data_IF_342517366014
#
_entry.id   IF_342517366014
#
_cell.length_a   1.000
_cell.length_b   1.000
_cell.length_c   1.000
_cell.angle_alpha   90.00
_cell.angle_beta   90.00
_cell.angle_gamma   90.00
#
_symmetry.space_group_name_H-M   'P 1'
#
loop_
_entity.id
_entity.type
_entity.pdbx_description
1 polymer ?
#
# COMPACT_ATOMS: atom_id res chain seq x y z
N UNK A 1 26.69 -11.40 -8.93
CA UNK A 1 25.46 -11.85 -7.97
C UNK A 1 24.91 -12.82 -8.82
N UNK A 2 24.62 -13.92 -8.55
CA UNK A 2 24.07 -15.04 -9.03
C UNK A 2 22.46 -15.13 -9.10
N UNK A 3 22.51 -15.45 -10.57
CA UNK A 3 20.65 -15.47 -10.53
C UNK A 3 20.44 -16.73 -10.40
N UNK A 4 19.69 -16.31 -8.80
CA UNK A 4 18.84 -17.67 -8.69
C UNK A 4 17.69 -17.92 -9.51
N UNK A 5 17.98 -19.30 -9.73
CA UNK A 5 16.89 -19.40 -11.23
C UNK A 5 15.61 -19.72 -10.38
N UNK A 6 14.57 -19.54 -10.77
CA UNK A 6 13.31 -19.42 -10.44
C UNK A 6 12.98 -21.23 -10.35
N UNK A 7 12.49 -21.36 -8.57
CA UNK A 7 12.09 -22.53 -8.39
C UNK A 7 10.62 -22.85 -9.04
N UNK A 8 10.65 -24.08 -10.03
CA UNK A 8 9.34 -24.42 -11.09
C UNK A 8 8.97 -25.76 -10.37
N UNK A 9 7.79 -25.99 -10.37
CA UNK A 9 6.96 -26.79 -9.85
C UNK A 9 6.02 -27.62 -10.41
N UNK A 10 5.37 -28.80 -10.96
CA UNK A 10 4.24 -29.58 -11.53
C UNK A 10 3.64 -29.83 -10.49
N UNK A 11 2.56 -29.55 -10.59
CA UNK A 11 1.26 -30.30 -9.76
C UNK A 11 0.71 -31.55 -10.17
N UNK A 12 0.67 -32.39 -9.29
CA UNK A 12 0.92 -33.40 -9.35
C UNK A 12 -0.78 -33.98 -8.90
N UNK A 13 -1.60 -33.13 -7.81
CA UNK A 13 -2.69 -33.05 -8.12
C UNK A 13 -3.37 -32.11 -8.42
N UNK A 14 -4.88 -31.42 -8.30
CA UNK A 14 -5.69 -30.60 -8.49
C UNK A 14 -5.57 -30.13 -7.06
N UNK A 15 -5.42 -28.16 -6.34
CA UNK A 15 -5.93 -27.86 -5.48
C UNK A 15 -6.53 -26.67 -5.76
N UNK A 16 -7.97 -26.61 -5.07
CA UNK A 16 -8.61 -25.70 -5.31
C UNK A 16 -8.61 -24.91 -3.70
N UNK A 17 -8.08 -23.80 -3.81
CA UNK A 17 -7.90 -22.91 -2.29
C UNK A 17 -9.41 -22.83 -2.28
N UNK A 18 -9.59 -22.60 -0.71
CA UNK A 18 -10.78 -22.08 0.28
C UNK A 18 -11.11 -20.65 0.47
N UNK A 19 -9.40 -20.29 0.61
CA UNK A 19 -9.34 -18.66 1.31
C UNK A 19 -8.85 -17.92 0.21
N UNK A 20 -9.34 -16.40 0.31
CA UNK A 20 -8.21 -15.55 -1.12
C UNK A 20 -6.87 -15.59 -0.68
N UNK A 21 -6.46 -15.98 0.02
CA UNK A 21 -4.98 -15.97 0.26
C UNK A 21 -4.35 -17.43 -0.38
N UNK A 22 -5.10 -18.58 -1.32
CA UNK A 22 -4.42 -20.03 -1.66
C UNK A 22 -4.99 -19.72 -3.24
N UNK A 23 -3.93 -20.49 -3.53
CA UNK A 23 -3.55 -20.98 -4.94
C UNK A 23 -4.63 -21.88 -5.81
N UNK A 24 -5.19 -21.42 -6.68
CA UNK A 24 -5.64 -22.90 -7.42
C UNK A 24 -5.51 -23.35 -8.60
N UNK A 25 -4.89 -24.50 -8.88
CA UNK A 25 -4.42 -25.15 -9.86
C UNK A 25 -4.94 -26.35 -10.45
N UNK A 26 -4.68 -26.93 -11.48
CA UNK A 26 -5.01 -28.37 -11.91
C UNK A 26 -4.07 -29.04 -11.79
N UNK A 27 -4.01 -30.72 -11.96
CA UNK A 27 -2.94 -31.50 -11.83
C UNK A 27 -2.42 -31.34 -13.55
N UNK A 28 -0.86 -30.82 -13.94
CA UNK A 28 -0.13 -30.58 -14.80
C UNK A 28 0.41 -29.22 -14.78
N UNK A 29 -0.24 -28.14 -13.84
CA UNK A 29 0.12 -27.02 -14.12
C UNK A 29 1.15 -27.01 -13.70
N UNK A 30 2.12 -26.08 -14.22
CA UNK A 30 3.45 -25.62 -13.93
C UNK A 30 3.26 -24.15 -13.30
N UNK A 31 4.21 -24.03 -11.93
CA UNK A 31 3.56 -22.72 -10.52
C UNK A 31 5.16 -22.63 -10.14
N UNK A 32 5.61 -21.81 -10.32
CA UNK A 32 6.84 -20.16 -10.02
C UNK A 32 6.35 -20.72 -8.36
N UNK A 33 7.56 -21.48 -7.88
CA UNK A 33 7.63 -20.86 -6.43
C UNK A 33 8.17 -19.31 -6.07
N UNK A 34 7.65 -18.64 -5.18
CA UNK A 34 7.98 -17.51 -4.64
C UNK A 34 8.52 -17.79 -3.30
N UNK A 35 7.93 -18.58 -2.48
CA UNK A 35 8.32 -19.07 -0.91
C UNK A 35 7.98 -19.90 -0.41
N UNK A 36 8.98 -20.30 0.21
CA UNK A 36 8.79 -21.98 1.06
C UNK A 36 8.98 -21.60 2.62
N UNK A 37 7.82 -22.42 3.28
CA UNK A 37 7.71 -22.52 4.30
C UNK A 37 8.14 -23.81 5.06
N UNK A 38 8.38 -23.82 6.10
CA UNK A 38 8.43 -25.29 6.69
C UNK A 38 7.76 -25.97 6.94
N UNK A 39 6.35 -24.97 7.25
CA UNK A 39 5.19 -25.99 7.61
C UNK A 39 4.18 -26.87 6.94
N UNK A 40 4.91 -26.70 5.58
CA UNK A 40 4.86 -27.83 4.36
C UNK A 40 3.52 -27.04 3.40
N UNK A 41 3.43 -25.49 3.26
CA UNK A 41 3.13 -24.82 2.65
C UNK A 41 3.78 -23.63 1.93
N UNK A 42 3.62 -23.55 0.55
CA UNK A 42 4.32 -23.06 0.04
C UNK A 42 3.89 -21.92 -0.90
N UNK A 43 4.13 -20.65 -1.32
CA UNK A 43 3.28 -19.65 -2.16
C UNK A 43 4.19 -19.23 -3.25
N UNK A 44 3.32 -19.61 -4.32
CA UNK A 44 4.05 -19.35 -5.65
C UNK A 44 2.36 -18.81 -6.95
N UNK A 45 3.34 -18.49 -7.86
CA UNK A 45 2.70 -17.58 -9.39
C UNK A 45 2.53 -18.48 -9.96
N UNK A 46 0.94 -18.55 -10.36
CA UNK A 46 0.18 -19.32 -11.60
C UNK A 46 -0.82 -18.52 -12.22
N UNK A 47 -0.70 -18.29 -13.76
CA UNK A 47 -1.75 -17.25 -14.41
C UNK A 47 -1.66 -16.00 -13.50
N UNK A 48 -0.43 -15.27 -13.36
CA UNK A 48 -0.55 -13.61 -12.99
C UNK A 48 -1.28 -14.09 -11.24
N UNK A 49 -1.81 -14.85 -10.33
CA UNK A 49 -2.04 -15.21 -9.43
C UNK A 49 -1.06 -15.61 -8.34
N UNK A 50 -0.92 -15.19 -7.38
CA UNK A 50 -0.29 -15.45 -6.56
C UNK A 50 -0.97 -15.59 -5.15
N UNK A 51 -0.37 -17.23 -4.32
CA UNK A 51 -0.95 -17.83 -3.22
C UNK A 51 -0.35 -18.99 -2.89
N UNK A 52 -0.65 -19.21 -1.69
CA UNK A 52 -0.64 -20.59 -0.63
C UNK A 52 -1.05 -22.03 -1.49
N UNK A 53 -0.13 -22.96 -0.97
CA UNK A 53 -0.56 -24.07 -1.44
C UNK A 53 0.04 -25.38 -1.15
N UNK A 54 -0.51 -26.27 -0.79
CA UNK A 54 0.48 -27.67 -0.05
C UNK A 54 1.59 -28.16 -0.86
N UNK A 55 2.59 -28.24 -0.19
CA UNK A 55 3.92 -28.70 -1.26
C UNK A 55 4.05 -29.73 -1.55
N UNK A 56 3.19 -30.79 -0.99
CA UNK A 56 2.85 -32.01 -1.32
C UNK A 56 2.07 -32.22 -2.58
N UNK A 57 1.43 -31.00 -3.09
CA UNK A 57 0.57 -31.37 -3.81
C UNK A 57 1.18 -31.30 -5.29
N UNK A 58 2.58 -31.06 -5.45
CA UNK A 58 3.46 -30.75 -6.38
C UNK A 58 5.16 -31.41 -6.13
N UNK A 59 5.54 -31.15 -7.98
CA UNK A 59 7.37 -31.97 -7.44
C UNK A 59 7.80 -30.90 -8.29
N UNK A 60 9.04 -30.77 -8.01
CA UNK A 60 10.16 -30.49 -8.73
C UNK A 60 10.06 -30.28 -10.48
N UNK A 61 9.78 -29.06 -10.98
CA UNK A 61 9.82 -29.69 -12.95
C UNK A 61 10.89 -29.03 -12.93
N UNK A 62 11.76 -29.50 -13.67
CA UNK A 62 12.85 -29.11 -14.52
C UNK A 62 12.92 -29.26 -15.94
N UNK A 63 12.52 -28.33 -16.71
CA UNK A 63 12.62 -28.46 -18.21
C UNK A 63 13.38 -29.38 -18.81
N UNK A 64 13.43 -30.85 -19.54
CA UNK A 64 14.50 -31.06 -20.26
C UNK A 64 14.14 -30.49 -21.55
N UNK A 65 14.92 -30.51 -22.31
CA UNK A 65 15.00 -29.50 -23.66
C UNK A 65 14.02 -30.70 -24.86
N UNK A 66 13.84 -32.06 -24.51
CA UNK A 66 13.21 -32.89 -25.06
C UNK A 66 11.58 -33.09 -25.15
N UNK A 67 11.20 -32.34 -24.34
CA UNK A 67 9.75 -31.88 -24.86
C UNK A 67 8.89 -31.35 -25.70
N UNK A 68 9.47 -31.17 -26.12
CA UNK A 68 8.40 -30.09 -27.52
C UNK A 68 7.23 -30.51 -28.37
N UNK A 69 6.79 -32.09 -27.74
CA UNK A 69 5.75 -32.99 -28.91
C UNK A 69 4.34 -32.60 -28.12
N UNK A 70 3.79 -32.02 -27.02
CA UNK A 70 2.95 -32.27 -26.65
C UNK A 70 2.17 -30.32 -26.65
N UNK A 71 0.89 -30.36 -27.46
CA UNK A 71 0.21 -29.16 -27.38
C UNK A 71 -0.30 -28.91 -26.05
N UNK A 72 0.34 -28.42 -24.97
CA UNK A 72 0.64 -27.48 -23.78
C UNK A 72 0.43 -26.29 -24.89
N UNK A 73 -0.56 -25.34 -24.20
CA UNK A 73 -1.02 -23.86 -24.53
C UNK A 73 0.11 -23.14 -23.10
N UNK A 74 1.33 -22.82 -23.66
CA UNK A 74 2.31 -21.92 -23.14
C UNK A 74 1.49 -20.87 -24.36
N UNK A 75 1.32 -19.73 -23.26
CA UNK A 75 2.26 -18.80 -23.47
C UNK A 75 3.47 -18.84 -23.72
N UNK A 76 4.16 -18.64 -24.93
CA UNK A 76 5.56 -18.61 -24.49
C UNK A 76 6.45 -18.02 -23.46
N UNK A 77 7.55 -18.82 -22.69
CA UNK A 77 8.37 -18.18 -21.64
C UNK A 77 9.08 -17.11 -22.67
N UNK A 78 8.48 -15.61 -22.82
CA UNK A 78 8.91 -14.90 -22.98
C UNK A 78 10.71 -14.48 -22.21
N UNK A 79 11.44 -15.31 -22.46
CA UNK A 79 12.92 -14.88 -22.01
C UNK A 79 12.90 -13.20 -22.26
N UNK A 80 12.52 -12.45 -20.94
CA UNK A 80 12.92 -11.01 -21.67
C UNK A 80 14.40 -10.70 -21.63
N UNK A 81 14.67 -10.05 -22.75
CA UNK A 81 16.01 -9.28 -23.04
C UNK A 81 16.40 -9.27 -21.69
N UNK A 82 17.34 -8.97 -21.02
CA UNK A 82 18.16 -8.56 -20.49
C UNK A 82 18.29 -7.54 -19.84
N UNK A 83 18.17 -6.64 -20.78
CA UNK A 83 17.80 -5.15 -21.00
C UNK A 83 16.00 -4.78 -20.41
N UNK A 84 15.03 -6.06 -20.42
CA UNK A 84 13.87 -5.80 -20.30
C UNK A 84 14.06 -5.98 -18.86
N UNK A 85 14.77 -6.67 -18.58
CA UNK A 85 14.58 -7.07 -16.54
C UNK A 85 15.65 -6.26 -15.98
N UNK A 86 16.52 -5.60 -16.73
CA UNK A 86 17.02 -4.74 -15.83
C UNK A 86 16.54 -3.40 -16.07
N UNK A 87 15.68 -2.57 -16.67
CA UNK A 87 14.68 -1.99 -17.15
C UNK A 87 13.08 -2.38 -16.35
N UNK A 88 12.82 -3.57 -16.08
CA UNK A 88 12.19 -4.15 -14.89
C UNK A 88 12.37 -3.25 -13.23
N UNK A 89 13.85 -3.81 -13.10
CA UNK A 89 14.08 -3.68 -12.04
C UNK A 89 14.76 -2.43 -11.63
N UNK A 90 15.14 -1.80 -12.41
CA UNK A 90 15.66 -0.31 -12.40
C UNK A 90 13.94 0.89 -12.05
N UNK A 91 12.83 0.35 -13.10
CA UNK A 91 11.71 0.83 -12.90
C UNK A 91 10.64 -0.02 -11.71
N UNK A 92 10.90 -0.88 -10.82
CA UNK A 92 10.86 -0.82 -9.27
C UNK A 92 11.57 -0.40 -8.66
N UNK A 93 13.00 -0.22 -8.74
CA UNK A 93 13.88 0.70 -7.81
C UNK A 93 12.89 2.18 -7.83
N UNK A 94 12.78 2.56 -9.04
CA UNK A 94 12.12 4.12 -9.06
C UNK A 94 10.81 4.14 -8.96
N UNK A 95 9.61 2.98 -8.75
CA UNK A 95 8.37 3.00 -8.14
C UNK A 95 8.38 3.01 -6.81
N UNK A 96 9.67 2.26 -6.15
CA UNK A 96 9.38 1.97 -4.69
C UNK A 96 10.14 3.64 -4.13
N UNK A 97 11.41 4.05 -4.94
CA UNK A 97 11.58 5.51 -4.65
C UNK A 97 10.14 6.45 -4.54
N UNK A 98 9.87 6.28 -5.37
CA UNK A 98 8.32 7.50 -5.38
C UNK A 98 7.12 7.12 -5.10
N UNK A 99 6.93 6.18 -4.17
CA UNK A 99 6.46 5.69 -2.69
C UNK A 99 7.11 6.30 -2.03
N UNK A 100 8.09 6.28 -1.37
CA UNK A 100 8.75 6.78 -0.30
C UNK A 100 9.10 8.25 -0.38
N UNK A 101 8.89 8.73 -1.17
CA UNK A 101 9.32 10.34 -1.70
C UNK A 101 7.68 11.11 -1.15
N UNK A 102 6.69 10.39 -2.40
CA UNK A 102 5.76 10.71 -1.58
C UNK A 102 5.16 10.30 -0.55
N UNK A 103 5.79 9.63 0.47
CA UNK A 103 5.00 9.63 1.81
C UNK A 103 5.85 10.42 2.59
N UNK A 104 7.55 10.75 1.87
CA UNK A 104 7.82 11.99 3.08
C UNK A 104 7.38 13.43 2.45
N UNK A 105 7.02 13.21 1.61
CA UNK A 105 5.96 14.98 0.90
C UNK A 105 4.99 14.89 2.17
N UNK A 106 4.53 14.00 1.81
CA UNK A 106 3.03 13.93 3.08
C UNK A 106 3.50 14.00 4.00
N UNK A 107 3.95 13.96 5.13
CA UNK A 107 4.34 13.24 6.03
C UNK A 107 5.30 14.89 6.92
N UNK A 108 5.55 15.50 5.66
CA UNK A 108 6.64 16.99 5.99
C UNK A 108 5.10 18.48 5.75
N UNK A 109 4.23 17.86 4.40
CA UNK A 109 3.13 18.24 4.68
C UNK A 109 2.08 18.21 5.86
N UNK A 110 2.15 17.60 6.21
CA UNK A 110 0.79 17.13 7.61
C UNK A 110 2.05 18.01 8.57
N UNK A 111 3.13 17.68 9.04
CA UNK A 111 3.88 18.22 9.75
C UNK A 111 3.78 19.83 9.72
N UNK A 112 4.07 20.47 8.34
CA UNK A 112 3.51 21.44 8.07
C UNK A 112 2.43 22.76 8.49
N UNK A 113 1.68 21.68 8.24
CA UNK A 113 0.28 22.11 8.74
C UNK A 113 -0.34 22.11 10.13
N UNK A 114 0.17 21.54 10.90
CA UNK A 114 0.30 20.70 12.28
C UNK A 114 0.56 21.89 12.94
N UNK A 115 2.39 22.24 12.56
CA UNK A 115 3.16 23.14 13.07
C UNK A 115 3.09 24.60 13.32
N UNK A 116 2.32 25.02 11.75
CA UNK A 116 2.17 26.47 11.05
C UNK A 116 0.88 26.65 11.38
N UNK A 117 0.00 25.66 11.44
CA UNK A 117 -1.21 26.42 11.78
C UNK A 117 -2.06 25.72 13.09
N UNK A 118 -1.67 24.63 13.03
CA UNK A 118 -2.73 24.12 14.35
C UNK A 118 -2.05 24.69 15.75
N UNK A 119 -0.88 24.94 15.74
CA UNK A 119 0.23 25.26 16.85
C UNK A 119 -0.16 26.86 16.99
N UNK A 120 -0.80 28.04 16.07
CA UNK A 120 -0.94 29.33 16.06
C UNK A 120 -2.78 29.21 16.77
N UNK A 121 -3.16 28.11 16.58
CA UNK A 121 -4.61 28.06 16.54
C UNK A 121 -4.86 27.77 17.80
N UNK A 122 -4.26 27.26 18.54
CA UNK A 122 -3.90 26.84 19.88
C UNK A 122 -3.52 27.43 20.55
N UNK A 123 -2.45 28.40 20.17
CA UNK A 123 -2.37 29.64 21.00
C UNK A 123 -3.05 30.82 21.17
N UNK A 124 -3.52 30.76 19.87
CA UNK A 124 -4.73 32.25 19.77
C UNK A 124 -6.23 31.90 20.40
N UNK A 125 -5.98 31.23 21.42
CA UNK A 125 -7.34 30.58 22.05
C UNK A 125 -8.82 31.06 21.69
N UNK A 126 -8.78 31.11 19.94
CA UNK A 126 -10.10 31.59 19.90
C UNK A 126 -11.26 30.16 20.33
N UNK A 127 -10.72 29.21 20.34
CA UNK A 127 -11.76 27.80 20.65
C UNK A 127 -11.30 27.54 21.90
N UNK A 128 -12.11 26.67 22.86
CA UNK A 128 -11.64 25.71 23.62
C UNK A 128 -11.25 24.51 23.31
N UNK A 129 -10.55 23.99 24.48
CA UNK A 129 -9.60 22.77 24.57
C UNK A 129 -10.18 21.83 23.65
N UNK A 130 -11.45 21.42 24.02
CA UNK A 130 -12.46 20.89 23.33
C UNK A 130 -12.77 20.95 21.70
N UNK A 131 -12.79 21.97 21.40
CA UNK A 131 -13.60 22.27 20.00
C UNK A 131 -11.74 22.18 19.26
N UNK A 132 -11.05 22.45 19.72
CA UNK A 132 -9.44 22.31 18.66
C UNK A 132 -9.91 20.60 19.11
N UNK A 133 -9.65 19.90 19.77
CA UNK A 133 -9.58 18.68 19.86
C UNK A 133 -10.48 17.91 18.75
N UNK A 134 -11.46 18.75 18.70
CA UNK A 134 -12.50 17.86 17.74
C UNK A 134 -12.07 18.18 16.41
N UNK A 135 -11.59 19.57 16.41
CA UNK A 135 -11.23 20.10 14.94
C UNK A 135 -9.96 19.50 14.78
N UNK A 136 -9.04 19.10 15.73
CA UNK A 136 -7.74 18.39 15.04
C UNK A 136 -7.76 17.02 15.08
N UNK A 137 -8.90 16.53 16.12
CA UNK A 137 -9.07 15.26 16.26
C UNK A 137 -7.74 13.80 16.34
N UNK A 138 -7.87 13.36 15.55
CA UNK A 138 -6.45 12.25 15.58
C UNK A 138 -5.53 12.27 14.71
N UNK A 139 -5.13 13.56 14.21
CA UNK A 139 -4.71 14.12 13.19
C UNK A 139 -2.48 13.99 13.77
N UNK A 140 -2.79 14.15 14.86
CA UNK A 140 -1.27 13.57 15.29
C UNK A 140 -1.23 12.50 15.53
N UNK A 141 -2.36 11.70 15.44
CA UNK A 141 -2.48 10.02 15.51
C UNK A 141 -1.83 9.59 13.96
N UNK A 142 -2.55 10.10 12.65
CA UNK A 142 -2.17 9.81 12.03
C UNK A 142 -0.95 9.96 11.14
N UNK A 143 -0.11 11.14 11.72
CA UNK A 143 0.96 11.95 11.52
C UNK A 143 2.11 10.71 11.97
N UNK A 144 1.88 10.65 13.63
CA UNK A 144 2.71 9.35 14.12
C UNK A 144 2.55 8.18 13.39
N UNK A 145 1.62 7.83 12.95
CA UNK A 145 1.25 6.51 11.73
C UNK A 145 2.31 6.52 11.13
N UNK A 146 2.38 7.26 10.24
CA UNK A 146 2.72 8.02 8.76
C UNK A 146 4.27 7.89 8.75
N UNK A 147 4.82 9.09 9.93
CA UNK A 147 6.20 8.71 10.17
C UNK A 147 6.83 6.89 10.66
N UNK A 148 6.21 6.37 11.32
CA UNK A 148 6.41 5.33 11.81
C UNK A 148 6.69 4.41 10.45
N UNK A 149 5.48 4.54 9.88
CA UNK A 149 5.15 3.78 8.15
C UNK A 149 6.64 4.27 7.40
N UNK A 150 6.86 5.53 7.36
CA UNK A 150 7.85 6.08 6.86
C UNK A 150 9.15 5.40 6.73
N UNK A 151 9.64 5.36 8.02
CA UNK A 151 11.20 5.03 8.88
C UNK A 151 11.00 3.74 8.30
N UNK A 152 9.58 2.71 8.54
CA UNK A 152 10.01 1.05 8.15
C UNK A 152 9.90 1.18 7.00
N UNK A 153 9.70 1.61 6.09
CA UNK A 153 9.68 1.70 4.69
C UNK A 153 11.30 2.08 4.22
N UNK A 154 11.79 3.28 4.32
CA UNK A 154 12.89 3.12 4.30
C UNK A 154 14.22 2.15 4.97
N UNK A 155 14.14 1.42 5.82
CA UNK A 155 14.66 0.24 6.43
C UNK A 155 14.85 -0.58 5.92
N UNK A 156 13.32 -1.22 5.32
CA UNK A 156 13.14 -2.46 4.33
C UNK A 156 13.07 -2.50 3.09
N UNK A 157 13.47 -1.19 2.38
CA UNK A 157 14.24 -0.75 1.33
C UNK A 157 15.09 -2.12 0.45
N UNK A 158 16.29 -2.46 1.48
CA UNK A 158 17.11 -3.89 1.50
C UNK A 158 16.53 -4.64 1.03
N UNK A 159 15.31 -5.18 2.20
CA UNK A 159 14.88 -6.53 2.32
C UNK A 159 13.68 -6.72 0.81
N UNK A 160 13.43 -5.62 -0.13
CA UNK A 160 12.59 -5.85 -1.60
C UNK A 160 11.25 -6.51 -0.61
N UNK A 161 10.96 -6.15 0.39
CA UNK A 161 9.55 -6.61 0.69
C UNK A 161 8.44 -5.36 1.06
N UNK A 162 8.18 -4.62 0.42
CA UNK A 162 7.34 -3.48 0.82
C UNK A 162 6.14 -4.12 0.47
N UNK A 163 5.25 -4.66 0.56
CA UNK A 163 4.25 -5.79 0.67
C UNK A 163 3.97 -6.14 1.57
N UNK A 164 4.74 -6.67 2.48
CA UNK A 164 4.49 -7.10 3.88
C UNK A 164 4.74 -5.80 4.53
N UNK A 165 5.79 -4.31 4.66
CA UNK A 165 5.23 -3.24 5.26
C UNK A 165 3.51 -2.96 5.23
N UNK A 166 3.48 -2.70 4.30
CA UNK A 166 1.78 -2.20 3.87
C UNK A 166 0.42 -3.10 4.59
N UNK A 167 1.27 -4.05 4.47
CA UNK A 167 0.14 -4.90 5.19
C UNK A 167 0.34 -5.37 6.57
N UNK A 168 1.42 -4.73 7.05
CA UNK A 168 1.59 -4.48 8.59
C UNK A 168 0.71 -3.33 9.08
N UNK A 169 1.38 -2.29 8.24
CA UNK A 169 0.69 -1.02 9.27
C UNK A 169 -1.05 -0.82 8.48
N UNK A 170 -1.74 -1.60 7.26
CA UNK A 170 -3.06 -1.69 6.93
C UNK A 170 -4.07 -1.75 8.21
N UNK A 171 -3.91 -2.77 9.14
CA UNK A 171 -4.68 -2.34 10.23
C UNK A 171 -5.04 -1.03 11.06
N UNK A 172 -3.92 -0.71 11.26
CA UNK A 172 -3.77 0.51 12.21
C UNK A 172 -3.85 1.52 11.23
N UNK A 173 -3.62 1.71 9.98
CA UNK A 173 -4.21 2.98 8.88
C UNK A 173 -5.21 2.92 8.82
N UNK A 174 -6.54 1.35 8.92
CA UNK A 174 -7.49 1.71 8.68
C UNK A 174 -8.36 2.05 10.00
N UNK A 175 -8.18 1.83 11.26
CA UNK A 175 -8.67 2.65 12.44
C UNK A 175 -8.39 4.15 13.01
N UNK A 176 -7.14 4.33 12.17
CA UNK A 176 -6.78 5.95 12.18
C UNK A 176 -7.23 6.80 11.50
N UNK A 177 -7.56 6.52 10.36
CA UNK A 177 -8.43 6.94 9.09
C UNK A 177 -10.02 6.91 9.64
N UNK A 178 -10.25 5.50 10.01
CA UNK A 178 -11.84 5.62 10.14
C UNK A 178 -11.99 6.21 11.45
N UNK A 179 -11.41 6.69 12.99
CA UNK A 179 -12.10 7.49 13.58
C UNK A 179 -11.76 9.05 12.99
N UNK A 180 -10.52 9.29 11.95
CA UNK A 180 -10.78 10.68 11.50
C UNK A 180 -11.48 10.88 10.64
N UNK A 181 -12.05 10.22 9.94
CA UNK A 181 -13.43 10.28 8.73
C UNK A 181 -14.68 10.35 9.46
N UNK A 182 -14.84 9.61 10.66
CA UNK A 182 -16.15 9.85 11.58
C UNK A 182 -16.46 11.33 12.69
N UNK A 183 -15.28 11.82 12.96
CA UNK A 183 -14.89 13.13 13.17
C UNK A 183 -15.21 14.27 12.28
N UNK A 184 -14.87 14.01 11.08
CA UNK A 184 -15.01 14.89 10.21
C UNK A 184 -16.07 16.08 9.87
N UNK A 185 -17.12 15.66 9.56
CA UNK A 185 -18.30 16.57 9.61
C UNK A 185 -18.37 17.41 10.80
N UNK A 186 -17.55 17.26 12.07
CA UNK A 186 -17.84 18.08 12.96
C UNK A 186 -16.63 18.68 13.20
N UNK A 187 -15.84 18.60 12.58
CA UNK A 187 -14.59 19.30 12.15
C UNK A 187 -15.22 20.30 10.97
N UNK A 188 -15.62 20.12 9.99
CA UNK A 188 -16.27 20.92 9.46
C UNK A 188 -17.30 21.75 9.95
N UNK A 189 -17.99 21.59 10.95
CA UNK A 189 -18.80 22.28 11.40
C UNK A 189 -18.43 23.47 12.24
N UNK A 190 -17.42 23.34 12.88
CA UNK A 190 -16.31 24.20 13.71
C UNK A 190 -15.77 24.98 12.75
N UNK A 191 -15.03 24.52 11.22
CA UNK A 191 -14.46 25.45 10.38
C UNK A 191 -15.27 26.33 10.05
N UNK A 192 -16.64 26.24 9.71
CA UNK A 192 -17.85 27.30 9.40
C UNK A 192 -18.03 28.28 10.69
N UNK A 193 -18.46 27.32 11.63
CA UNK A 193 -18.63 28.45 12.63
C UNK A 193 -17.34 29.94 13.40
N UNK A 194 -16.45 28.83 13.19
CA UNK A 194 -14.66 30.11 13.09
C UNK A 194 -13.97 30.32 11.95
N UNK A 195 -14.85 30.49 10.88
CA UNK A 195 -14.28 30.85 9.50
C UNK A 195 -13.72 32.45 9.25
N UNK A 196 -14.23 33.21 10.10
CA UNK A 196 -13.54 34.33 9.85
C UNK A 196 -12.64 34.68 10.88
N UNK A 197 -12.53 34.00 11.91
CA UNK A 197 -11.21 34.48 12.98
C UNK A 197 -10.19 33.44 13.00
N UNK A 198 -10.63 32.14 11.96
CA UNK A 198 -9.68 31.41 11.46
C UNK A 198 -9.03 31.45 10.37
N UNK A 199 -9.72 32.47 9.67
CA UNK A 199 -8.85 33.04 7.77
C UNK A 199 -8.17 34.16 8.87
N UNK A 200 -8.13 35.12 9.86
CA UNK A 200 -7.39 35.94 10.75
C UNK A 200 -6.15 35.44 11.01
N UNK A 201 -5.93 34.09 11.53
CA UNK A 201 -4.96 33.61 12.44
C UNK A 201 -3.96 33.03 11.29
N UNK A 202 -5.10 32.70 10.27
CA UNK A 202 -3.99 31.71 9.50
C UNK A 202 -3.16 33.20 8.06
N UNK A 203 -4.13 34.28 8.01
CA UNK A 203 -3.15 35.16 7.02
C UNK A 203 -2.16 35.67 8.19
N UNK A 204 -2.30 36.00 9.36
CA UNK A 204 -1.17 36.46 10.05
C UNK A 204 0.07 35.50 10.79
N UNK A 205 -0.19 33.84 10.47
CA UNK A 205 0.32 33.17 10.53
C UNK A 205 1.14 32.54 8.94
N UNK A 206 1.20 33.87 7.74
CA UNK A 206 1.74 33.60 6.62
C UNK A 206 0.77 32.72 5.78
N UNK A 207 -0.10 31.75 6.17
CA UNK A 207 -1.21 31.42 4.94
C UNK A 207 -1.83 32.03 3.85
N UNK A 208 -1.31 31.72 2.47
CA UNK A 208 -1.87 31.92 1.42
C UNK A 208 -3.22 31.97 1.66
N UNK A 209 -3.82 33.50 1.09
CA UNK A 209 -5.10 33.98 1.41
C UNK A 209 -6.10 32.70 -0.10
N UNK A 210 -7.03 32.84 0.25
CA UNK A 210 -7.70 32.82 1.76
C UNK A 210 -7.09 31.50 2.30
N UNK A 211 -6.90 32.20 3.77
CA UNK A 211 -6.17 31.36 4.98
C UNK A 211 -6.61 29.68 5.29
N UNK A 212 -8.47 29.75 5.14
CA UNK A 212 -8.94 28.95 5.82
C UNK A 212 -9.28 27.75 4.38
N UNK A 213 -8.92 27.79 3.12
CA UNK A 213 -8.97 26.87 1.98
C UNK A 213 -7.52 25.70 2.30
N UNK A 214 -6.36 26.91 2.82
CA UNK A 214 -5.61 25.96 3.48
C UNK A 214 -5.56 24.95 4.55
N UNK A 215 -6.58 25.21 5.29
CA UNK A 215 -6.63 24.36 6.26
C UNK A 215 -7.80 23.18 6.19
N UNK A 216 -8.51 24.10 5.20
CA UNK A 216 -9.96 22.82 4.79
C UNK A 216 -9.31 21.89 3.75
N UNK A 217 -8.39 22.30 3.06
CA UNK A 217 -7.26 21.60 1.73
C UNK A 217 -6.59 20.52 2.67
N UNK A 218 -5.51 20.92 3.92
CA UNK A 218 -4.95 20.27 4.63
C UNK A 218 -5.83 18.99 5.45
N UNK A 219 -6.55 19.69 6.02
CA UNK A 219 -7.48 18.31 7.04
C UNK A 219 -8.18 17.28 5.94
N UNK A 220 -8.59 17.97 4.94
CA UNK A 220 -8.54 16.88 3.69
C UNK A 220 -7.48 15.63 3.30
N UNK A 221 -6.50 16.22 3.45
CA UNK A 221 -5.14 15.16 2.65
C UNK A 221 -5.27 13.98 3.01
N UNK A 222 -5.66 13.59 4.79
CA UNK A 222 -5.53 12.36 5.06
C UNK A 222 -6.19 11.21 4.27
N UNK A 223 -7.36 11.85 4.18
CA UNK A 223 -8.40 10.91 3.28
C UNK A 223 -8.36 10.73 2.00
N UNK A 224 -7.31 11.56 1.41
CA UNK A 224 -7.24 11.73 0.04
C UNK A 224 -6.05 10.85 -0.23
N UNK A 225 -5.06 10.27 0.74
CA UNK A 225 -4.11 9.77 0.58
C UNK A 225 -4.47 8.18 0.66
N UNK A 226 -5.22 8.05 1.31
CA UNK A 226 -6.08 6.51 1.23
C UNK A 226 -5.95 6.14 -0.44
N UNK A 227 -6.54 7.00 -0.76
CA UNK A 227 -7.05 7.16 -2.79
C UNK A 227 -5.36 7.03 -3.34
N UNK A 228 -4.57 7.40 -2.95
CA UNK A 228 -3.32 7.50 -3.75
C UNK A 228 -2.50 5.73 -3.35
N UNK A 229 -2.78 5.62 -2.61
CA UNK A 229 -2.22 4.36 -2.01
C UNK A 229 -2.49 2.99 -2.88
N UNK A 230 -3.89 2.64 -3.16
CA UNK A 230 -4.67 1.65 -4.17
C UNK A 230 -3.39 2.04 -5.24
N UNK A 231 -3.38 3.15 -6.16
CA UNK A 231 -2.72 3.56 -7.30
C UNK A 231 -1.42 3.25 -7.75
N UNK A 232 -0.40 3.53 -5.90
CA UNK A 232 1.03 3.52 -5.81
C UNK A 232 1.17 2.13 -6.04
N UNK A 233 0.37 1.18 -4.83
CA UNK A 233 0.48 -0.35 -4.76
C UNK A 233 0.17 -1.30 -6.16
N UNK A 234 -0.70 -0.89 -6.83
CA UNK A 234 -1.26 -1.35 -8.30
C UNK A 234 0.06 -0.85 -8.95
N UNK A 235 1.04 0.23 -9.05
CA UNK A 235 2.28 0.53 -10.11
C UNK A 235 3.32 -0.31 -9.42
N UNK A 236 3.38 -0.67 -7.90
CA UNK A 236 4.14 -1.29 -7.47
C UNK A 236 4.19 -2.74 -7.96
N UNK A 237 2.74 -3.61 -7.78
CA UNK A 237 2.07 -4.85 -8.39
C UNK A 237 2.93 -4.91 -10.01
N UNK A 238 2.49 -4.16 -10.46
CA UNK A 238 2.75 -4.05 -12.05
C UNK A 238 4.27 -4.36 -12.57
N UNK A 239 5.40 -3.76 -11.43
CA UNK A 239 6.99 -4.14 -11.81
C UNK A 239 7.19 -4.95 -10.53
N UNK A 240 6.53 -6.18 -9.74
CA UNK A 240 6.86 -7.07 -9.12
C UNK A 240 6.99 -8.12 -10.19
N UNK A 241 8.21 -8.81 -10.31
CA UNK A 241 7.99 -10.34 -11.50
C UNK A 241 7.76 -11.13 -10.74
N UNK A 242 7.00 -12.34 -11.27
CA UNK A 242 6.38 -13.14 -10.96
C UNK A 242 7.41 -14.29 -9.96
N UNK A 243 8.44 -14.23 -10.16
CA UNK A 243 8.96 -15.07 -9.38
C UNK A 243 9.95 -14.24 -7.65
N UNK A 244 9.36 -12.88 -7.80
CA UNK A 244 9.88 -12.23 -6.70
C UNK A 244 9.08 -12.47 -5.40
N UNK A 245 9.73 -12.98 -4.33
CA UNK A 245 9.41 -12.85 -2.66
C UNK A 245 8.07 -12.09 -2.57
N UNK A 246 7.93 -10.60 -3.32
CA UNK A 246 6.95 -9.53 -2.78
C UNK A 246 5.45 -9.68 -3.76
N UNK A 247 5.89 -10.42 -4.58
CA UNK A 247 4.71 -11.03 -5.39
C UNK A 247 3.45 -10.73 -4.98
N UNK A 248 3.26 -11.87 -4.11
CA UNK A 248 2.55 -12.30 -3.21
C UNK A 248 1.74 -11.31 -2.02
N UNK A 249 2.57 -11.07 -1.53
CA UNK A 249 2.50 -9.77 -0.36
C UNK A 249 1.93 -8.47 -1.21
N UNK A 250 2.38 -7.99 -2.25
CA UNK A 250 1.77 -6.74 -2.86
C UNK A 250 0.68 -6.96 -3.73
N UNK A 251 0.47 -8.46 -4.32
CA UNK A 251 -1.11 -8.36 -4.62
C UNK A 251 -2.10 -7.89 -3.63
N UNK A 252 -2.00 -9.20 -2.52
CA UNK A 252 -2.46 -8.77 -1.11
C UNK A 252 -3.06 -7.32 -0.68
N UNK A 253 -1.53 -6.61 -0.31
CA UNK A 253 -1.71 -5.08 0.20
C UNK A 253 -2.93 -4.69 -0.97
N UNK A 254 -2.71 -4.48 -2.25
CA UNK A 254 -3.48 -4.22 -3.32
C UNK A 254 -5.15 -4.24 -3.35
N UNK A 255 -5.21 -5.65 -2.88
CA UNK A 255 -6.66 -5.48 -2.41
C UNK A 255 -7.05 -5.22 -0.68
N UNK A 256 -6.33 -5.28 0.07
CA UNK A 256 -6.60 -5.04 1.41
C UNK A 256 -6.60 -3.30 1.23
N UNK A 257 -5.80 -2.49 0.65
CA UNK A 257 -5.99 -0.78 0.42
C UNK A 257 -7.09 -0.72 -0.19
N UNK A 258 -7.49 -1.21 -1.52
CA UNK A 258 -8.76 -1.50 -2.40
C UNK A 258 -9.80 -1.49 -1.00
N UNK A 259 -10.47 -2.34 -0.59
CA UNK A 259 -11.33 -2.05 0.65
C UNK A 259 -11.29 -1.42 1.53
N UNK A 260 -10.05 -1.11 2.44
CA UNK A 260 -10.20 0.37 3.03
C UNK A 260 -10.81 1.52 2.09
N UNK A 261 -10.64 2.10 0.81
CA UNK A 261 -10.64 2.84 -0.08
C UNK A 261 -12.39 2.23 -0.25
N UNK A 262 -13.05 1.61 -0.52
CA UNK A 262 -14.41 1.41 -0.28
C UNK A 262 -14.85 1.08 0.50
N UNK A 263 -14.87 0.68 1.68
CA UNK A 263 -14.83 1.28 3.32
C UNK A 263 -15.18 2.71 3.71
N UNK A 264 -14.54 3.41 2.85
CA UNK A 264 -14.63 5.40 3.43
C UNK A 264 -15.35 6.16 2.56
N UNK A 265 -15.76 4.90 1.49
CA UNK A 265 -16.93 5.79 0.55
C UNK A 265 -18.80 5.71 1.25
N UNK A 266 -18.59 4.36 1.89
CA UNK A 266 -19.47 3.79 2.96
C UNK A 266 -19.34 4.96 4.09
N UNK A 267 -18.52 5.25 4.95
CA UNK A 267 -18.33 5.98 5.94
C UNK A 267 -18.46 7.44 5.61
N UNK A 268 -18.44 7.89 4.62
CA UNK A 268 -18.74 9.43 4.14
C UNK A 268 -20.25 9.49 3.72
N UNK A 269 -21.36 8.82 3.96
CA UNK A 269 -22.68 8.52 3.47
C UNK A 269 -23.34 8.24 5.01
N UNK A 270 -22.85 7.63 5.37
CA UNK A 270 -23.44 7.07 6.89
C UNK A 270 -23.58 8.09 8.25
#
# INVERSE_FOLDING_TARGET
>A
MSVVEPLLVQAVYSFKGKNNDELCFKKGDVIVVTQKEDGGWWEGTFNEKTGWFPSNYVQEYKPTPDALSSPVKFSSPVKLPSDLALNMKANRALVVKDIIDSEKAYVTELQTIIHNFLVPIEKSEIMSKEQFQQLTSNLREILSLHETLLATLEASVQDQRLGRVFLQFAPDIKRVHYSYAHSHPRAACILDTFKDELTKVMEASGASSPGLLVLTTGLSKPLRRLDKYTGLLQELERHVDEAHVDRGDSQRCVSVYRDIQVSRRVWSVS
#
